data_IF_622565271820
#
_entry.id   IF_622565271820
#
_cell.length_a   1.000
_cell.length_b   1.000
_cell.length_c   1.000
_cell.angle_alpha   90.00
_cell.angle_beta   90.00
_cell.angle_gamma   90.00
#
_symmetry.space_group_name_H-M   'P 1'
#
loop_
_entity.id
_entity.type
_entity.pdbx_description
1 polymer ?
#
# COMPACT_ATOMS: atom_id res chain seq x y z
N UNK A 1 3.97 -8.01 -4.47
CA UNK A 1 3.25 -9.10 -4.09
C UNK A 1 2.04 -9.73 -5.47
N UNK A 2 1.60 -11.13 -5.53
CA UNK A 2 1.04 -11.59 -6.24
C UNK A 2 -0.29 -10.71 -6.36
N UNK A 3 -1.21 -11.18 -7.61
CA UNK A 3 -2.25 -10.28 -8.01
C UNK A 3 -3.22 -11.28 -7.74
N UNK A 4 -4.53 -11.10 -7.67
CA UNK A 4 -5.94 -11.78 -7.09
C UNK A 4 -6.76 -11.96 -8.75
N UNK A 5 -7.07 -12.70 -9.02
CA UNK A 5 -8.34 -12.67 -10.51
C UNK A 5 -9.30 -13.47 -9.71
N UNK A 6 -10.05 -12.83 -10.66
CA UNK A 6 -11.87 -13.86 -10.68
C UNK A 6 -11.77 -14.93 -11.32
N UNK A 7 -12.69 -15.57 -11.35
CA UNK A 7 -12.61 -16.85 -11.91
C UNK A 7 -12.60 -17.10 -13.89
N UNK A 8 -12.86 -15.43 -14.47
CA UNK A 8 -13.09 -15.39 -15.89
C UNK A 8 -11.38 -14.76 -15.78
N UNK A 9 -10.35 -14.66 -14.80
CA UNK A 9 -9.14 -13.80 -15.31
C UNK A 9 -8.76 -12.25 -15.15
N UNK A 10 -10.38 -11.57 -14.68
CA UNK A 10 -10.03 -10.62 -14.50
C UNK A 10 -9.57 -10.21 -12.94
N UNK A 11 -8.73 -8.87 -12.80
CA UNK A 11 -8.11 -8.43 -12.03
C UNK A 11 -9.38 -7.89 -10.41
N UNK A 12 -9.06 -8.89 -9.48
CA UNK A 12 -9.92 -8.05 -8.20
C UNK A 12 -9.18 -7.40 -7.48
N UNK A 13 -7.70 -7.91 -7.14
CA UNK A 13 -6.69 -7.05 -6.80
C UNK A 13 -5.02 -7.40 -7.62
N UNK A 14 -4.95 -5.87 -7.86
CA UNK A 14 -3.44 -6.23 -8.56
C UNK A 14 -2.45 -4.97 -7.71
N UNK A 15 -0.92 -5.11 -7.89
CA UNK A 15 -0.54 -4.34 -8.11
C UNK A 15 0.14 -3.07 -8.47
N UNK A 16 -0.08 -2.03 -8.30
CA UNK A 16 0.20 -0.78 -8.71
C UNK A 16 1.81 0.05 -8.33
N UNK A 17 2.39 0.60 -9.41
CA UNK A 17 3.67 1.59 -9.30
C UNK A 17 3.10 2.92 -8.54
N UNK A 18 3.83 3.22 -7.32
CA UNK A 18 4.02 4.29 -6.51
C UNK A 18 5.19 4.84 -6.36
N UNK A 19 5.34 6.05 -5.53
CA UNK A 19 6.99 6.25 -4.99
C UNK A 19 6.52 6.98 -3.91
N UNK A 20 7.88 6.55 -2.95
CA UNK A 20 8.08 7.31 -1.86
C UNK A 20 8.73 8.87 -1.85
N UNK A 21 8.81 9.75 -1.32
CA UNK A 21 9.00 10.61 -1.48
C UNK A 21 9.99 10.76 -0.14
N UNK A 22 11.75 11.02 -0.90
CA UNK A 22 12.29 10.79 0.65
C UNK A 22 13.12 12.14 0.62
N UNK A 23 13.50 12.75 1.57
CA UNK A 23 14.71 13.75 1.53
C UNK A 23 16.07 12.89 2.62
N UNK A 24 16.83 13.77 2.43
CA UNK A 24 18.38 14.47 3.22
C UNK A 24 18.15 15.49 3.45
N UNK A 25 18.12 16.23 4.21
CA UNK A 25 17.88 16.98 5.10
C UNK A 25 19.20 18.13 4.88
N UNK A 26 20.41 17.59 4.88
CA UNK A 26 21.57 18.05 4.65
C UNK A 26 22.15 18.85 3.16
N UNK A 27 21.58 17.39 2.41
CA UNK A 27 21.58 17.94 1.03
C UNK A 27 20.21 18.70 0.71
N UNK A 28 19.59 19.57 1.19
CA UNK A 28 18.81 20.51 0.91
C UNK A 28 19.45 21.70 0.47
N UNK A 29 19.23 22.54 -0.55
CA UNK A 29 19.67 23.73 -0.88
C UNK A 29 18.39 24.78 0.30
N UNK A 30 18.72 25.13 1.41
CA UNK A 30 17.60 26.05 2.01
C UNK A 30 17.34 27.02 1.49
N UNK A 31 18.17 27.94 1.37
CA UNK A 31 17.93 28.98 0.77
C UNK A 31 17.30 29.38 -0.67
N UNK A 32 17.75 28.57 -1.20
CA UNK A 32 16.68 28.20 -2.80
C UNK A 32 15.51 27.55 -2.75
N UNK A 33 14.78 26.68 -1.86
CA UNK A 33 14.17 25.84 -1.25
C UNK A 33 12.65 26.49 -1.73
N UNK A 34 12.15 26.97 -2.67
CA UNK A 34 10.53 27.11 -3.20
C UNK A 34 9.71 26.63 -2.32
N UNK A 35 9.16 26.73 -1.00
CA UNK A 35 7.82 25.57 -0.11
C UNK A 35 6.25 25.82 -1.02
N UNK A 36 6.33 27.47 -1.74
CA UNK A 36 4.95 27.10 -2.43
C UNK A 36 4.91 26.27 -3.38
N UNK A 37 6.23 26.05 -4.25
CA UNK A 37 6.09 25.77 -5.46
C UNK A 37 6.03 23.74 -5.36
N UNK A 38 7.19 23.58 -4.20
CA UNK A 38 7.15 22.38 -3.33
C UNK A 38 5.48 21.97 -2.84
N UNK A 39 4.61 22.42 -2.55
CA UNK A 39 3.75 22.36 -1.69
C UNK A 39 2.67 22.29 -3.00
N UNK A 40 2.70 23.17 -4.03
CA UNK A 40 2.08 22.75 -5.10
C UNK A 40 1.59 21.29 -6.24
N UNK A 41 3.27 20.91 -6.08
CA UNK A 41 3.32 19.59 -7.18
C UNK A 41 3.44 18.67 -6.00
N UNK A 42 3.26 18.54 -5.03
CA UNK A 42 3.42 17.90 -3.99
C UNK A 42 2.39 17.49 -3.62
N UNK A 43 1.37 18.23 -3.48
CA UNK A 43 -0.38 18.40 -2.94
C UNK A 43 0.05 18.07 -1.36
N UNK A 44 1.20 18.63 -0.52
CA UNK A 44 1.54 18.50 0.83
C UNK A 44 1.02 19.88 1.42
N UNK A 45 0.00 19.84 2.09
CA UNK A 45 0.42 21.28 3.19
C UNK A 45 1.17 21.94 3.48
N UNK A 46 1.65 23.24 3.67
CA UNK A 46 2.62 23.65 4.56
C UNK A 46 3.18 23.31 5.95
N UNK A 47 2.15 23.01 6.29
CA UNK A 47 2.29 22.59 7.85
C UNK A 47 2.71 20.98 8.04
N UNK A 48 1.97 20.26 7.48
CA UNK A 48 2.72 18.79 6.58
C UNK A 48 4.45 18.96 6.23
N UNK A 49 3.93 19.73 5.03
CA UNK A 49 5.72 19.57 4.66
C UNK A 49 7.18 20.37 5.99
N UNK A 50 6.35 21.31 6.66
CA UNK A 50 7.56 21.87 7.92
C UNK A 50 7.81 20.95 9.18
N UNK A 51 6.27 20.07 9.48
CA UNK A 51 6.53 18.96 10.16
C UNK A 51 7.47 18.13 9.87
N UNK A 52 7.33 17.77 8.54
CA UNK A 52 8.73 16.47 7.99
C UNK A 52 9.58 16.94 7.68
N UNK A 53 9.56 18.08 7.24
CA UNK A 53 11.27 18.84 7.55
C UNK A 53 11.88 19.06 8.82
N UNK A 54 10.91 19.14 10.55
CA UNK A 54 11.21 19.07 11.64
C UNK A 54 11.65 17.81 11.55
N UNK A 55 11.27 16.66 10.92
CA UNK A 55 11.14 15.42 11.43
C UNK A 55 13.24 15.21 11.19
N UNK A 56 12.81 15.55 9.57
CA UNK A 56 14.06 15.30 9.32
C UNK A 56 15.54 15.87 9.41
N UNK A 57 15.68 17.18 10.27
CA UNK A 57 16.56 17.62 10.79
C UNK A 57 17.19 16.93 12.23
N UNK A 58 16.10 16.73 12.61
CA UNK A 58 16.65 15.27 13.79
C UNK A 58 17.33 14.37 13.89
N UNK A 59 17.80 13.89 12.48
CA UNK A 59 18.80 13.44 11.50
C UNK A 59 19.50 13.83 10.56
N UNK A 60 19.99 14.68 9.94
CA UNK A 60 20.09 15.31 8.88
C UNK A 60 20.80 14.66 7.86
N UNK A 61 21.50 14.07 7.91
CA UNK A 61 21.95 12.74 7.26
C UNK A 61 21.31 11.48 6.80
N UNK A 62 20.27 11.20 7.57
CA UNK A 62 19.43 9.49 7.05
C UNK A 62 18.31 9.78 6.13
N UNK A 63 17.91 9.29 5.27
CA UNK A 63 16.93 9.54 4.69
C UNK A 63 15.52 9.47 5.15
N UNK A 64 14.55 10.42 4.98
CA UNK A 64 13.28 10.67 5.29
C UNK A 64 12.53 10.51 4.47
N UNK A 65 11.49 9.51 5.02
CA UNK A 65 10.45 9.84 3.68
C UNK A 65 9.62 10.91 4.35
N UNK A 66 9.01 11.91 3.13
CA UNK A 66 8.10 13.26 3.81
C UNK A 66 6.82 12.85 3.34
N UNK A 67 6.69 11.96 2.02
CA UNK A 67 5.27 11.85 1.47
C UNK A 67 5.20 10.09 0.94
N UNK A 68 4.27 9.50 0.98
CA UNK A 68 3.98 7.94 0.75
C UNK A 68 3.26 7.90 -0.89
N UNK A 69 3.23 7.23 -1.32
CA UNK A 69 2.17 6.56 -2.21
C UNK A 69 2.00 8.40 -3.72
N UNK A 70 3.21 8.60 -4.06
CA UNK A 70 2.76 9.39 -5.49
C UNK A 70 2.87 8.81 -6.34
N UNK A 71 1.83 9.66 -7.18
CA UNK A 71 1.61 8.44 -8.54
C UNK A 71 2.99 8.69 -9.54
N UNK A 72 3.06 8.06 -10.45
CA UNK A 72 4.28 8.29 -11.66
C UNK A 72 3.74 9.54 -12.34
N UNK A 73 2.63 10.16 -12.59
CA UNK A 73 2.55 11.44 -12.99
C UNK A 73 3.04 12.82 -12.19
N UNK A 74 2.83 12.30 -11.22
CA UNK A 74 3.53 13.67 -9.62
C UNK A 74 4.74 13.38 -9.55
N UNK A 75 4.79 12.06 -9.66
CA UNK A 75 6.70 11.77 -10.09
C UNK A 75 7.24 12.37 -10.80
N UNK A 76 6.80 12.69 -12.00
CA UNK A 76 7.41 13.23 -13.25
C UNK A 76 7.59 14.96 -13.13
N UNK A 77 6.51 15.74 -12.76
CA UNK A 77 6.34 16.64 -12.30
C UNK A 77 7.18 17.41 -11.56
N UNK A 78 7.51 16.30 -9.79
CA UNK A 78 8.07 16.70 -9.10
C UNK A 78 9.44 16.70 -9.49
N UNK A 79 10.23 15.68 -10.45
CA UNK A 79 11.61 15.12 -11.14
C UNK A 79 12.09 16.40 -11.84
N UNK A 80 10.70 17.09 -12.95
CA UNK A 80 11.04 18.48 -13.66
C UNK A 80 11.50 20.05 -12.66
N UNK A 81 11.39 19.65 -11.32
CA UNK A 81 11.28 21.32 -10.31
C UNK A 81 13.06 20.87 -9.65
N UNK A 82 13.46 19.58 -9.89
CA UNK A 82 14.71 19.50 -9.31
C UNK A 82 15.10 20.17 -8.48
N UNK A 83 14.34 19.42 -6.90
CA UNK A 83 14.62 20.05 -5.33
C UNK A 83 15.70 19.30 -4.68
N UNK A 84 16.64 20.00 -4.96
CA UNK A 84 18.14 19.56 -4.25
C UNK A 84 18.01 18.74 -2.50
N UNK A 85 18.58 17.74 -2.57
CA UNK A 85 18.29 16.96 -1.33
C UNK A 85 17.03 16.10 -1.07
N UNK A 86 15.81 16.11 -1.98
CA UNK A 86 14.66 15.26 -2.35
C UNK A 86 15.27 14.19 -2.99
N UNK A 87 14.45 13.45 -3.40
CA UNK A 87 14.24 11.87 -4.52
C UNK A 87 13.25 11.29 -4.07
N UNK A 88 12.95 10.26 -5.24
CA UNK A 88 11.94 9.47 -5.40
C UNK A 88 12.24 7.90 -4.69
N UNK A 89 11.57 7.26 -4.12
CA UNK A 89 11.64 5.60 -3.64
C UNK A 89 10.59 5.27 -4.66
N UNK A 90 10.97 4.07 -5.40
CA UNK A 90 10.04 2.90 -6.07
C UNK A 90 9.09 2.11 -5.13
N UNK A 91 8.00 1.99 -5.44
CA UNK A 91 6.97 1.38 -4.16
C UNK A 91 6.45 0.58 -5.09
N UNK A 92 5.30 -0.29 -4.57
CA UNK A 92 4.26 -0.97 -4.95
C UNK A 92 3.30 -0.52 -4.14
N UNK A 93 1.85 -0.41 -4.52
CA UNK A 93 0.67 -0.17 -3.97
C UNK A 93 -0.05 -1.50 -4.76
N UNK A 94 -1.36 -1.48 -3.31
CA UNK A 94 -2.59 -2.22 -3.94
C UNK A 94 -3.66 -1.87 -4.50
N UNK A 95 -4.58 -2.04 -5.42
CA UNK A 95 -5.33 -1.49 -5.72
C UNK A 95 -6.20 -2.37 -6.30
N UNK A 96 -7.66 -2.14 -6.10
CA UNK A 96 -9.01 -2.82 -6.00
C UNK A 96 -9.69 -2.21 -7.11
N UNK A 97 -9.35 -2.73 -8.84
CA UNK A 97 -10.08 -2.11 -9.67
C UNK A 97 -11.55 -1.70 -10.13
N UNK A 98 -11.55 -2.81 -9.23
CA UNK A 98 -13.61 -2.99 -9.51
C UNK A 98 -14.54 -2.80 -8.31
N UNK A 99 -13.60 -2.47 -7.26
CA UNK A 99 -14.37 -1.75 -5.98
C UNK A 99 -15.00 -2.90 -5.12
N UNK A 100 -14.99 -3.68 -5.20
CA UNK A 100 -16.29 -4.91 -4.83
C UNK A 100 -15.35 -5.56 -4.02
N UNK A 101 -16.60 -6.14 -2.96
CA UNK A 101 -15.46 -7.36 -2.17
C UNK A 101 -14.63 -6.72 -1.27
N UNK A 102 -15.18 -5.76 -0.26
CA UNK A 102 -14.14 -4.85 0.49
C UNK A 102 -14.11 -6.32 1.97
N UNK A 103 -15.32 -6.82 2.15
CA UNK A 103 -15.39 -7.92 3.25
C UNK A 103 -14.60 -9.39 2.74
N UNK A 104 -14.96 -9.38 1.80
CA UNK A 104 -14.09 -11.10 1.38
C UNK A 104 -12.45 -10.66 0.62
N UNK A 105 -12.24 -9.44 0.10
CA UNK A 105 -10.95 -9.21 -0.37
C UNK A 105 -10.12 -9.02 0.99
N UNK A 106 -10.60 -8.36 1.55
CA UNK A 106 -9.74 -7.41 2.76
C UNK A 106 -8.98 -6.34 2.26
N UNK A 107 -7.76 -6.16 3.18
CA UNK A 107 -6.93 -4.95 2.46
C UNK A 107 -5.71 -5.29 3.15
N UNK A 108 -4.29 -4.61 2.64
CA UNK A 108 -3.34 -4.91 3.50
C UNK A 108 -3.18 -3.55 4.37
N UNK A 109 -2.34 -4.00 5.27
CA UNK A 109 -2.18 -2.76 6.33
C UNK A 109 -0.59 -2.91 6.55
N UNK A 110 0.13 -1.64 7.33
CA UNK A 110 1.54 -1.52 7.81
C UNK A 110 1.67 -2.73 8.84
N UNK A 111 2.46 -3.39 9.34
CA UNK A 111 2.51 -4.21 10.09
C UNK A 111 2.90 -3.40 12.32
N UNK A 112 2.04 -3.84 12.89
CA UNK A 112 1.98 -3.26 14.42
C UNK A 112 2.75 -4.30 15.21
N UNK A 113 3.07 -3.47 16.44
CA UNK A 113 3.89 -4.08 17.30
C UNK A 113 3.26 -5.76 17.63
N UNK A 114 2.18 -5.87 17.89
CA UNK A 114 1.49 -7.50 18.12
C UNK A 114 1.46 -8.18 16.90
N UNK A 115 1.54 -7.75 15.61
CA UNK A 115 2.37 -8.75 14.65
C UNK A 115 3.71 -8.36 14.46
N UNK A 116 4.29 -7.92 14.70
CA UNK A 116 6.43 -7.87 14.17
C UNK A 116 6.58 -9.13 15.85
N UNK A 117 5.70 -9.52 16.80
CA UNK A 117 5.76 -10.47 17.53
C UNK A 117 5.22 -11.88 17.07
N UNK A 118 4.36 -12.20 16.92
CA UNK A 118 3.54 -13.16 15.75
C UNK A 118 4.62 -13.77 14.67
N UNK A 119 4.81 -12.35 13.89
CA UNK A 119 5.80 -12.77 12.88
C UNK A 119 6.75 -11.93 12.93
N UNK A 120 8.23 -12.98 13.02
CA UNK A 120 9.33 -12.23 13.18
C UNK A 120 10.21 -11.88 12.06
N UNK A 121 9.64 -12.47 10.60
CA UNK A 121 10.08 -12.16 9.25
C UNK A 121 9.79 -11.04 9.13
N UNK A 122 8.67 -10.26 9.44
CA UNK A 122 7.94 -8.35 9.15
C UNK A 122 9.13 -7.97 9.65
N UNK A 123 9.36 -6.54 9.48
CA UNK A 123 10.09 -5.67 9.86
C UNK A 123 9.39 -4.21 9.69
N UNK A 124 9.31 -3.49 10.48
CA UNK A 124 8.63 -1.55 10.85
C UNK A 124 8.51 -1.20 9.72
N UNK A 125 7.29 -1.05 8.99
CA UNK A 125 7.22 -0.23 8.02
C UNK A 125 6.72 -1.20 6.94
N UNK A 126 6.95 -2.70 6.76
CA UNK A 126 5.99 -3.09 5.81
C UNK A 126 4.80 -3.23 6.06
N UNK A 127 3.98 -3.75 4.89
CA UNK A 127 2.60 -4.43 4.70
C UNK A 127 2.77 -5.77 4.93
N UNK A 128 1.11 -6.59 5.36
CA UNK A 128 0.81 -7.51 5.66
C UNK A 128 -0.88 -7.20 5.60
N UNK A 129 -1.54 -8.81 4.88
CA UNK A 129 -2.50 -8.71 4.60
C UNK A 129 -3.48 -8.59 5.82
N UNK A 130 -4.18 -7.55 6.35
CA UNK A 130 -4.86 -7.45 7.82
C UNK A 130 -6.12 -8.82 7.64
N UNK A 131 -6.80 -8.38 6.62
CA UNK A 131 -8.30 -9.40 6.79
C UNK A 131 -8.66 -10.37 5.16
N UNK A 132 -9.55 -10.95 5.14
CA UNK A 132 -10.14 -11.71 3.74
C UNK A 132 -8.97 -12.41 3.33
N UNK A 133 -9.26 -12.28 1.85
CA UNK A 133 -7.98 -13.42 1.00
C UNK A 133 -6.16 -12.66 0.91
N UNK A 134 -6.52 -11.41 1.27
CA UNK A 134 -5.17 -10.78 1.56
C UNK A 134 -4.99 -11.74 2.42
N UNK A 135 -5.09 -11.86 3.73
CA UNK A 135 -4.67 -12.33 5.01
C UNK A 135 -4.24 -13.84 4.95
N UNK A 136 -5.93 -14.24 4.62
CA UNK A 136 -5.90 -15.63 4.64
C UNK A 136 -4.84 -16.14 3.19
N UNK A 137 -4.37 -15.63 1.99
CA UNK A 137 -3.16 -15.87 1.63
C UNK A 137 -1.66 -14.86 1.42
N UNK A 138 -1.91 -14.56 3.15
CA UNK A 138 -0.64 -13.89 2.94
C UNK A 138 1.21 -14.68 2.50
N UNK A 139 1.09 -15.57 3.11
CA UNK A 139 2.49 -16.84 2.80
C UNK A 139 2.25 -16.92 1.09
N UNK A 140 1.50 -16.79 0.31
CA UNK A 140 1.94 -16.89 -1.20
C UNK A 140 1.87 -15.26 -1.78
N UNK A 141 0.85 -14.53 -1.21
CA UNK A 141 0.83 -13.57 -2.27
C UNK A 141 2.42 -12.53 -1.94
N UNK A 142 2.66 -12.43 -0.46
CA UNK A 142 4.04 -11.91 -0.01
C UNK A 142 4.72 -11.53 -0.84
N UNK A 143 5.56 -12.87 -1.68
CA UNK A 143 6.31 -13.01 -2.14
C UNK A 143 8.32 -13.66 -1.21
N UNK A 144 9.44 -12.82 -1.45
CA UNK A 144 10.54 -12.76 -0.91
C UNK A 144 11.16 -11.70 -1.35
N UNK A 145 12.07 -11.07 -0.34
CA UNK A 145 12.25 -9.84 -0.61
C UNK A 145 13.65 -10.01 -1.13
N UNK A 146 14.09 -9.31 -2.12
CA UNK A 146 15.63 -8.93 -2.01
C UNK A 146 16.15 -7.95 -1.26
N UNK A 147 17.58 -8.41 -0.61
CA UNK A 147 18.62 -7.54 0.09
C UNK A 147 19.09 -6.68 -0.65
N UNK A 148 19.73 -5.20 -0.76
CA UNK A 148 20.86 -4.85 -1.09
C UNK A 148 21.58 -4.44 -0.06
N UNK A 149 22.97 -4.70 -0.08
CA UNK A 149 23.97 -4.84 0.99
C UNK A 149 25.17 -3.19 0.46
N UNK A 150 25.21 -2.09 0.99
CA UNK A 150 25.77 -0.93 0.50
C UNK A 150 26.93 -0.72 1.80
N UNK A 151 27.59 0.01 1.07
CA UNK A 151 28.74 0.29 2.03
C UNK A 151 28.55 1.57 2.44
N UNK A 152 28.94 1.74 3.04
CA UNK A 152 28.34 3.46 4.08
C UNK A 152 29.72 3.82 4.26
N UNK A 153 29.75 5.25 4.31
CA UNK A 153 30.90 5.89 5.41
C UNK A 153 30.68 6.12 6.67
N UNK A 154 31.75 6.77 7.38
CA UNK A 154 31.68 7.26 9.00
C UNK A 154 29.72 7.86 9.33
N UNK A 155 29.52 8.72 8.37
CA UNK A 155 28.77 9.81 8.36
C UNK A 155 27.82 8.99 7.49
N UNK A 156 27.13 7.52 7.10
CA UNK A 156 25.86 7.28 6.48
C UNK A 156 25.69 7.45 4.99
N UNK A 157 26.50 8.02 4.34
CA UNK A 157 26.64 8.24 2.66
C UNK A 157 26.83 6.50 2.19
N UNK A 158 25.92 6.41 1.05
CA UNK A 158 26.60 5.15 0.31
C UNK A 158 27.60 5.30 -0.27
N UNK A 159 28.36 4.71 -0.36
CA UNK A 159 30.06 4.47 -1.37
C UNK A 159 29.59 3.73 -2.39
N UNK A 160 28.58 2.91 -2.29
CA UNK A 160 28.74 1.86 -3.31
C UNK A 160 28.19 -0.09 -2.84
N UNK A 161 28.19 -0.35 -3.98
CA UNK A 161 27.58 -1.86 -2.90
C UNK A 161 28.87 -2.32 -2.65
N UNK A 162 28.25 -2.99 -1.65
CA UNK A 162 29.59 -4.03 -0.80
C UNK A 162 29.53 -5.58 -1.75
N UNK A 163 31.15 -5.59 -2.16
CA UNK A 163 31.96 -6.27 -2.37
C UNK A 163 31.20 -6.34 -3.74
N UNK A 164 30.83 -5.84 -4.35
CA UNK A 164 30.44 -5.28 -6.12
C UNK A 164 28.81 -5.94 -6.09
N UNK A 165 28.17 -6.23 -5.13
CA UNK A 165 26.96 -6.62 -5.28
C UNK A 165 27.24 -8.42 -4.93
N UNK A 166 27.67 -9.23 -4.55
CA UNK A 166 28.29 -10.17 -4.15
C UNK A 166 27.39 -11.03 -3.55
N UNK A 167 26.71 -10.16 -2.15
CA UNK A 167 25.75 -10.68 -1.11
C UNK A 167 24.15 -10.05 -1.05
N UNK A 168 24.27 -9.19 -2.70
CA UNK A 168 22.66 -8.90 -2.53
C UNK A 168 22.08 -10.06 -3.66
N UNK A 169 20.46 -10.21 -2.27
CA UNK A 169 19.82 -10.89 -3.71
C UNK A 169 18.75 -10.43 -4.15
N UNK A 170 17.98 -10.76 -5.20
CA UNK A 170 16.94 -10.19 -6.00
C UNK A 170 15.46 -10.61 -5.45
N UNK A 171 14.63 -9.83 -5.48
CA UNK A 171 13.57 -10.11 -5.14
C UNK A 171 12.42 -11.25 -5.71
N UNK A 172 11.66 -12.10 -4.79
CA UNK A 172 10.76 -13.26 -5.78
C UNK A 172 9.38 -12.20 -5.72
N UNK A 173 8.62 -11.74 -6.89
CA UNK A 173 7.63 -12.01 -6.68
C UNK A 173 6.49 -12.70 -5.84
N UNK A 174 5.21 -12.09 -4.99
CA UNK A 174 4.31 -13.53 -4.60
C UNK A 174 4.05 -14.33 -6.17
N UNK A 175 3.21 -15.25 -5.56
CA UNK A 175 1.95 -15.99 -6.64
C UNK A 175 0.98 -15.54 -6.53
N UNK A 176 0.17 -15.11 -7.68
CA UNK A 176 -0.98 -14.72 -7.83
C UNK A 176 -2.20 -16.14 -7.97
N UNK A 177 -3.05 -15.77 -6.99
CA UNK A 177 -4.19 -16.47 -7.26
C UNK A 177 -5.74 -16.09 -7.95
N UNK A 178 -6.51 -17.47 -8.54
CA UNK A 178 -7.34 -17.25 -9.31
C UNK A 178 -8.18 -18.01 -8.13
N UNK A 179 -9.68 -16.68 -7.59
CA UNK A 179 -10.48 -16.87 -6.78
C UNK A 179 -11.93 -17.81 -7.97
N UNK A 180 -12.48 -18.22 -6.97
CA UNK A 180 -13.83 -19.29 -7.70
C UNK A 180 -14.99 -17.34 -7.62
N UNK A 181 -14.71 -16.63 -7.48
CA UNK A 181 -15.60 -15.45 -7.56
C UNK A 181 -15.74 -14.79 -8.58
N UNK A 182 -16.85 -14.55 -9.20
CA UNK A 182 -17.27 -13.91 -10.66
C UNK A 182 -17.61 -12.42 -10.17
N UNK A 183 -16.69 -11.60 -10.53
CA UNK A 183 -16.87 -9.97 -10.19
C UNK A 183 -17.81 -9.31 -10.43
N UNK A 184 -18.32 -9.40 -11.85
CA UNK A 184 -19.74 -9.06 -12.20
C UNK A 184 -20.86 -10.06 -11.38
N UNK A 185 -20.33 -10.86 -11.30
CA UNK A 185 -21.84 -11.25 -10.13
C UNK A 185 -21.80 -10.74 -8.53
N UNK A 186 -20.54 -10.94 -7.91
CA UNK A 186 -20.08 -10.10 -7.20
C UNK A 186 -20.64 -8.46 -6.71
N UNK A 187 -20.27 -7.47 -7.77
CA UNK A 187 -20.91 -6.54 -7.92
C UNK A 187 -22.44 -6.07 -8.24
N UNK A 188 -23.33 -6.87 -8.70
CA UNK A 188 -24.12 -7.23 -8.81
C UNK A 188 -25.31 -7.62 -7.74
N UNK A 189 -24.73 -8.48 -7.23
CA UNK A 189 -25.24 -8.50 -5.69
C UNK A 189 -25.00 -7.89 -4.51
N UNK A 190 -23.67 -6.72 -4.69
CA UNK A 190 -23.58 -5.64 -3.64
C UNK A 190 -24.52 -4.52 -3.86
N UNK A 191 -24.91 -4.15 -4.98
CA UNK A 191 -25.87 -3.45 -5.15
C UNK A 191 -27.22 -3.91 -5.01
N UNK A 192 -27.48 -4.85 -5.48
CA UNK A 192 -28.96 -5.48 -4.80
C UNK A 192 -29.01 -5.42 -3.28
N UNK A 193 -27.65 -5.76 -2.45
CA UNK A 193 -27.87 -5.59 -0.98
C UNK A 193 -27.24 -4.11 -0.72
N UNK A 194 -27.49 -2.88 -1.58
CA UNK A 194 -27.64 -1.66 -1.22
C UNK A 194 -28.02 -1.33 -0.18
N UNK A 195 -28.08 -0.84 0.87
CA UNK A 195 -28.98 0.10 1.62
C UNK A 195 -29.43 -0.79 2.91
N UNK A 196 -29.46 -2.30 2.87
CA UNK A 196 -29.59 -3.54 3.43
C UNK A 196 -28.38 -3.89 4.26
N UNK A 197 -28.99 -4.59 5.83
CA UNK A 197 -28.08 -5.45 6.76
C UNK A 197 -28.40 -6.78 6.36
N UNK A 198 -27.10 -7.65 6.19
CA UNK A 198 -26.83 -8.99 5.78
C UNK A 198 -26.34 -9.77 5.12
N UNK A 199 -26.08 -10.65 4.58
CA UNK A 199 -25.28 -11.72 3.86
C UNK A 199 -25.79 -12.42 2.73
N UNK A 200 -25.35 -12.40 1.97
CA UNK A 200 -25.60 -13.21 0.51
C UNK A 200 -24.75 -13.60 0.34
N UNK A 201 -25.05 -15.26 -0.40
CA UNK A 201 -23.71 -16.39 -0.51
C UNK A 201 -24.36 -17.24 -1.88
N UNK A 202 -23.66 -17.18 -3.33
CA UNK A 202 -24.10 -18.30 -4.40
C UNK A 202 -23.07 -18.91 -4.40
N UNK A 203 -23.06 -20.58 -4.41
CA UNK A 203 -22.61 -22.06 -4.48
C UNK A 203 -23.28 -22.34 -5.37
N UNK A 204 -21.80 -22.86 -6.59
CA UNK A 204 -22.34 -23.73 -7.73
C UNK A 204 -22.05 -25.33 -7.00
N UNK A 205 -23.44 -25.96 -7.06
CA UNK A 205 -23.84 -26.92 -6.06
C UNK A 205 -22.93 -28.21 -7.09
N UNK A 206 -22.46 -28.24 -7.67
CA UNK A 206 -21.93 -29.54 -8.15
C UNK A 206 -20.07 -29.18 -8.05
N UNK A 207 -19.58 -28.64 -8.01
CA UNK A 207 -18.40 -27.97 -7.43
C UNK A 207 -18.35 -27.73 -6.30
N UNK A 208 -19.21 -27.27 -5.08
CA UNK A 208 -19.02 -26.10 -4.07
C UNK A 208 -18.06 -24.57 -4.38
N UNK A 209 -17.80 -24.40 -5.49
CA UNK A 209 -17.45 -23.37 -5.81
C UNK A 209 -17.97 -21.93 -5.14
N UNK A 210 -17.78 -20.81 -4.22
CA UNK A 210 -18.40 -19.96 -4.50
C UNK A 210 -18.48 -19.15 -5.21
N UNK A 211 -19.13 -18.72 -5.77
CA UNK A 211 -19.50 -17.60 -7.68
C UNK A 211 -19.30 -16.15 -6.80
N UNK A 212 -20.34 -15.58 -5.63
CA UNK A 212 -20.27 -14.32 -5.06
C UNK A 212 -20.45 -14.45 -3.21
N UNK A 213 -20.01 -13.78 -2.59
CA UNK A 213 -19.96 -13.39 -1.07
C UNK A 213 -19.99 -12.14 -0.70
N UNK A 214 -21.33 -12.04 -0.32
CA UNK A 214 -21.46 -10.07 0.27
C UNK A 214 -22.00 -9.98 1.85
N UNK A 215 -21.20 -9.26 2.35
CA UNK A 215 -21.90 -8.94 3.18
C UNK A 215 -21.91 -7.36 3.27
N UNK A 216 -23.57 -7.02 3.69
CA UNK A 216 -23.81 -5.65 3.86
C UNK A 216 -23.83 -5.27 5.45
N UNK A 217 -24.05 -3.65 5.14
CA UNK A 217 -23.07 -2.91 4.47
C UNK A 217 -21.13 -3.30 4.22
N UNK A 218 -20.95 -2.62 2.82
CA UNK A 218 -19.98 -3.35 2.79
C UNK A 218 -18.87 -1.71 2.51
N UNK A 219 -17.46 -2.30 2.56
CA UNK A 219 -16.64 -0.71 1.60
C UNK A 219 -16.30 -0.71 0.19
N UNK A 220 -15.18 0.03 0.21
CA UNK A 220 -15.04 -0.14 -0.94
C UNK A 220 -12.98 -0.11 -0.16
N UNK A 221 -12.66 -1.45 -1.10
CA UNK A 221 -11.51 -2.19 -0.34
C UNK A 221 -10.12 -1.16 -0.78
N UNK A 222 -10.25 0.06 -1.85
CA UNK A 222 -9.52 1.09 -2.59
C UNK A 222 -9.60 2.25 -1.05
N UNK A 223 -10.21 2.33 -1.21
CA UNK A 223 -10.13 3.63 0.48
C UNK A 223 -9.07 3.04 1.15
N UNK A 224 -8.80 1.92 1.43
CA UNK A 224 -8.04 1.68 2.41
C UNK A 224 -6.73 1.50 2.10
N UNK A 225 -6.57 2.01 1.01
CA UNK A 225 -5.33 2.27 0.40
C UNK A 225 -4.82 4.04 0.10
N UNK A 226 -3.67 3.82 0.19
CA UNK A 226 -2.82 5.34 0.24
C UNK A 226 -2.04 6.05 1.66
N UNK A 227 -2.52 7.52 1.11
CA UNK A 227 -2.51 8.44 2.03
C UNK A 227 -3.74 8.40 3.32
N UNK A 228 -4.83 8.51 2.58
CA UNK A 228 -5.89 9.16 3.31
C UNK A 228 -6.74 7.57 4.07
N UNK A 229 -6.19 6.69 4.03
CA UNK A 229 -6.12 5.21 4.37
C UNK A 229 -6.61 5.52 5.85
N UNK A 230 -5.42 5.91 6.94
CA UNK A 230 -5.88 6.52 8.02
C UNK A 230 -7.16 6.76 8.68
N UNK A 231 -7.60 8.02 8.06
CA UNK A 231 -9.18 8.57 7.84
C UNK A 231 -10.50 7.75 7.79
N UNK A 232 -10.13 7.09 6.45
CA UNK A 232 -11.02 6.29 5.90
C UNK A 232 -11.47 4.90 7.14
N UNK A 233 -10.20 4.52 7.23
CA UNK A 233 -10.31 3.28 8.41
C UNK A 233 -11.12 4.02 9.88
N UNK A 234 -10.77 4.91 9.95
CA UNK A 234 -11.35 5.55 11.38
C UNK A 234 -12.71 5.24 11.19
N UNK A 235 -13.54 6.36 9.81
CA UNK A 235 -14.66 6.49 9.73
C UNK A 235 -15.45 5.42 9.29
N UNK A 236 -14.81 4.03 9.08
CA UNK A 236 -15.19 2.62 8.75
C UNK A 236 -15.61 1.87 10.37
N UNK A 237 -14.72 2.43 11.11
CA UNK A 237 -14.50 1.75 12.68
C UNK A 237 -15.74 2.72 12.97
N UNK A 238 -16.04 3.82 13.44
CA UNK A 238 -16.98 4.52 14.00
C UNK A 238 -18.19 4.27 13.33
N UNK A 239 -18.34 4.09 12.32
CA UNK A 239 -19.43 4.06 11.64
C UNK A 239 -20.78 2.93 11.86
N UNK A 240 -21.94 3.32 12.23
CA UNK A 240 -22.81 2.30 13.37
C UNK A 240 -23.43 1.50 12.36
N UNK A 241 -23.18 1.42 11.08
CA UNK A 241 -23.97 0.50 10.06
C UNK A 241 -22.47 -1.14 10.68
N UNK A 242 -21.21 -0.51 10.62
CA UNK A 242 -19.73 -1.54 10.98
C UNK A 242 -19.86 -2.07 9.46
N UNK A 243 -19.14 -1.53 8.69
CA UNK A 243 -19.04 -2.00 7.51
C UNK A 243 -17.75 -2.95 7.24
N UNK A 244 -17.03 -2.48 8.13
CA UNK A 244 -15.99 -3.74 8.17
C UNK A 244 -15.80 -5.27 9.05
N UNK A 245 -17.58 -5.04 9.51
CA UNK A 245 -17.86 -6.83 9.84
C UNK A 245 -18.11 -7.26 8.91
N UNK A 246 -17.74 -8.88 8.71
CA UNK A 246 -18.11 -10.06 8.12
C UNK A 246 -19.18 -10.24 8.40
N UNK A 247 -20.46 -10.55 8.11
CA UNK A 247 -21.82 -11.11 8.38
C UNK A 247 -22.16 -12.79 8.10
#
# INVERSE_FOLDING_TARGET
>A
RGEVFDRNGEYLVQSRECYDLMVIYREMDREGFDTTLFCQVTGLSHEGLVRELANARVRPRAPRMVMNYMSKEDKLRFDECNFAGFYTVYRTARQYPRKVGGNLLGYVGEVNSEMLRRYPSYQAGEYVGISGVESAYEPELRGKKGVKISEVDTHGAIKGSYMDGRFDSLPVPGKSIVCTIDARLQLFAEELMRGKVGAAVAIEPSTGEILMMVSSPTYDPDELVGRQRGNHYMELLYNKRQPLFNR
#
